data_IF_541007763532
#
_entry.id   IF_541007763532
#
_cell.length_a   1.000
_cell.length_b   1.000
_cell.length_c   1.000
_cell.angle_alpha   90.00
_cell.angle_beta   90.00
_cell.angle_gamma   90.00
#
_symmetry.space_group_name_H-M   'P 1'
#
loop_
_entity.id
_entity.type
_entity.pdbx_description
1 polymer ?
#
# COMPACT_ATOMS: atom_id res chain seq x y z
N UNK A 1 -34.34 -12.24 21.53
CA UNK A 1 -33.81 -11.82 20.54
C UNK A 1 -33.59 -11.86 20.35
N UNK A 2 -34.14 -11.29 20.50
CA UNK A 2 -33.86 -11.15 20.27
C UNK A 2 -33.65 -10.67 20.10
N UNK A 3 -32.96 -10.28 20.53
CA UNK A 3 -32.72 -10.01 19.56
C UNK A 3 -32.27 -9.57 19.73
N UNK A 4 -32.26 -9.52 19.36
CA UNK A 4 -31.84 -9.10 19.27
C UNK A 4 -31.35 -8.62 18.69
N UNK A 5 -30.81 -9.06 18.91
CA UNK A 5 -30.74 -8.31 18.07
C UNK A 5 -30.23 -8.15 18.06
N UNK A 6 -29.95 -7.61 18.12
CA UNK A 6 -29.77 -7.23 17.08
C UNK A 6 -29.57 -6.74 16.82
N UNK A 7 -29.53 -6.60 16.93
CA UNK A 7 -28.73 -6.49 16.25
C UNK A 7 -28.18 -6.84 15.43
N UNK A 8 -28.56 -6.68 15.98
CA UNK A 8 -28.24 -6.85 14.91
C UNK A 8 -27.57 -6.09 14.31
N UNK A 9 -28.32 -6.58 13.84
CA UNK A 9 -27.86 -6.32 12.88
C UNK A 9 -27.80 -6.51 12.55
N UNK A 10 -27.93 -6.76 12.76
CA UNK A 10 -27.82 -7.08 11.60
C UNK A 10 -27.92 -7.42 11.17
N UNK A 11 -28.58 -8.05 11.58
CA UNK A 11 -28.56 -8.49 10.69
C UNK A 11 -28.75 -9.33 10.70
N UNK A 12 -29.43 -9.27 10.95
CA UNK A 12 -29.51 -9.95 10.18
C UNK A 12 -30.14 -10.45 9.23
N UNK A 13 -30.06 -10.52 9.77
CA UNK A 13 -30.72 -10.88 8.22
C UNK A 13 -30.25 -10.24 7.73
N UNK A 14 -29.96 -10.33 7.42
CA UNK A 14 -29.44 -9.73 6.63
C UNK A 14 -28.62 -8.80 6.55
N UNK A 15 -28.30 -9.33 7.33
CA UNK A 15 -27.70 -8.65 7.11
C UNK A 15 -27.47 -7.05 6.70
N UNK A 16 -27.34 -7.03 6.72
CA UNK A 16 -27.47 -5.94 6.55
C UNK A 16 -26.50 -5.81 5.27
N UNK A 17 -27.42 -5.83 3.66
CA UNK A 17 -27.06 -5.97 2.79
C UNK A 17 -25.78 -4.62 2.66
N UNK A 18 -26.63 -3.44 2.82
CA UNK A 18 -25.57 -1.98 2.80
C UNK A 18 -24.39 -2.02 3.11
N UNK A 19 -23.81 -3.01 4.28
CA UNK A 19 -22.91 -3.05 4.91
C UNK A 19 -21.82 -3.98 4.45
N UNK A 20 -22.29 -5.35 4.04
CA UNK A 20 -21.86 -6.27 3.34
C UNK A 20 -21.15 -5.93 1.94
N UNK A 21 -22.50 -5.27 1.11
CA UNK A 21 -22.65 -4.94 -0.36
C UNK A 21 -20.80 -4.12 -0.62
N UNK A 22 -20.60 -3.00 -0.03
CA UNK A 22 -19.55 -2.50 0.04
C UNK A 22 -18.07 -3.42 0.48
N UNK A 23 -18.19 -3.99 1.74
CA UNK A 23 -17.23 -4.86 1.94
C UNK A 23 -16.82 -6.00 0.56
N UNK A 24 -17.59 -6.46 0.16
CA UNK A 24 -17.85 -7.22 -1.05
C UNK A 24 -16.89 -6.85 -2.07
N UNK A 25 -17.47 -5.10 -2.28
CA UNK A 25 -16.94 -4.65 -3.47
C UNK A 25 -15.33 -4.08 -3.32
N UNK A 26 -14.65 -3.48 -2.52
CA UNK A 26 -13.75 -2.90 -1.27
C UNK A 26 -12.83 -4.90 -1.86
N UNK A 27 -12.94 -5.81 -1.50
CA UNK A 27 -12.34 -7.23 -1.61
C UNK A 27 -11.93 -7.21 -3.03
N UNK A 28 -12.82 -7.00 -4.14
CA UNK A 28 -12.99 -7.31 -5.37
C UNK A 28 -12.20 -6.26 -5.89
N UNK A 29 -12.57 -5.43 -5.92
CA UNK A 29 -11.45 -3.88 -6.23
C UNK A 29 -9.81 -4.14 -5.47
N UNK A 30 -9.76 -4.53 -4.97
CA UNK A 30 -8.29 -4.88 -4.11
C UNK A 30 -7.97 -6.12 -5.28
N UNK A 31 -8.57 -7.00 -5.21
CA UNK A 31 -7.74 -8.00 -5.94
C UNK A 31 -7.46 -8.03 -7.40
N UNK A 32 -7.93 -6.81 -7.78
CA UNK A 32 -8.09 -6.39 -9.30
C UNK A 32 -6.86 -5.36 -9.26
N UNK A 33 -6.82 -4.61 -8.55
CA UNK A 33 -5.79 -3.59 -8.18
C UNK A 33 -4.44 -4.33 -8.03
N UNK A 34 -4.60 -5.26 -7.49
CA UNK A 34 -3.88 -6.25 -7.05
C UNK A 34 -2.75 -7.24 -8.44
N UNK A 35 -3.87 -7.80 -9.03
CA UNK A 35 -3.58 -8.44 -9.91
C UNK A 35 -2.96 -7.59 -11.34
N UNK A 36 -3.75 -6.33 -11.70
CA UNK A 36 -2.74 -5.51 -12.08
C UNK A 36 -1.78 -4.84 -11.88
N UNK A 37 -1.26 -4.58 -10.04
CA UNK A 37 -0.12 -4.42 -9.88
C UNK A 37 1.04 -5.06 -10.03
N UNK A 38 0.22 -6.67 -9.90
CA UNK A 38 1.64 -7.85 -9.98
C UNK A 38 2.32 -7.91 -11.62
N UNK A 39 1.15 -7.46 -12.69
CA UNK A 39 1.27 -7.74 -14.12
C UNK A 39 2.24 -6.68 -14.39
N UNK A 40 1.98 -5.33 -13.81
CA UNK A 40 3.39 -3.94 -14.26
C UNK A 40 3.88 -4.21 -13.59
N UNK A 41 4.19 -4.55 -12.12
CA UNK A 41 5.43 -4.86 -11.07
C UNK A 41 6.29 -6.07 -11.96
N UNK A 42 5.76 -7.02 -12.42
CA UNK A 42 6.56 -7.95 -12.97
C UNK A 42 7.63 -7.60 -14.48
N UNK A 43 6.86 -6.62 -15.05
CA UNK A 43 7.19 -5.90 -15.96
C UNK A 43 9.01 -5.31 -15.78
N UNK A 44 8.84 -4.60 -14.67
CA UNK A 44 9.45 -3.73 -13.89
C UNK A 44 10.50 -4.59 -13.21
N UNK A 45 10.16 -5.79 -12.68
CA UNK A 45 10.85 -6.39 -11.82
C UNK A 45 10.88 -6.12 -10.30
N UNK A 46 9.53 -6.02 -10.04
CA UNK A 46 9.44 -5.48 -8.96
C UNK A 46 8.08 -7.02 -8.03
N UNK A 47 8.63 -7.07 -7.19
CA UNK A 47 7.44 -8.05 -5.82
C UNK A 47 6.59 -6.78 -5.41
N UNK A 48 5.64 -7.54 -4.82
CA UNK A 48 4.21 -6.83 -4.73
C UNK A 48 4.35 -5.82 -3.22
N UNK A 49 5.28 -6.44 -2.47
CA UNK A 49 5.56 -5.57 -1.62
C UNK A 49 6.67 -4.59 -1.96
N UNK A 50 7.33 -4.69 -3.00
CA UNK A 50 8.21 -3.29 -3.50
C UNK A 50 7.28 -2.42 -3.88
N UNK A 51 6.42 -2.91 -4.81
CA UNK A 51 5.54 -1.92 -5.48
C UNK A 51 4.67 -1.41 -3.93
N UNK A 52 4.26 -1.95 -3.17
CA UNK A 52 3.28 -1.44 -2.25
C UNK A 52 4.18 0.05 -1.85
N UNK A 53 5.14 -0.52 -1.12
CA UNK A 53 6.37 0.74 -0.67
C UNK A 53 6.27 1.49 -1.57
N UNK A 54 7.02 1.78 -2.68
CA UNK A 54 6.93 2.86 -3.86
C UNK A 54 5.79 3.76 -3.61
N UNK A 55 4.48 2.76 -3.66
CA UNK A 55 2.91 3.69 -3.90
C UNK A 55 2.87 4.67 -2.56
N UNK A 56 3.29 4.20 -1.37
CA UNK A 56 3.22 4.60 -0.36
C UNK A 56 4.18 6.32 -0.17
N UNK A 57 5.17 5.82 -0.85
CA UNK A 57 6.46 6.95 -1.04
C UNK A 57 6.08 8.00 -2.12
N UNK A 58 5.05 7.66 -3.26
CA UNK A 58 4.49 8.23 -4.27
C UNK A 58 3.56 9.37 -3.37
N UNK A 59 3.02 8.32 -2.75
CA UNK A 59 1.75 9.62 -2.46
C UNK A 59 1.84 10.50 -0.51
N UNK A 60 3.44 9.99 -0.34
CA UNK A 60 3.65 10.22 1.40
C UNK A 60 5.15 10.27 0.89
N UNK A 61 5.73 11.32 0.38
CA UNK A 61 7.19 11.30 0.30
C UNK A 61 7.73 11.85 1.21
N UNK A 62 9.04 11.41 1.55
CA UNK A 62 9.81 11.97 2.70
C UNK A 62 9.25 10.61 4.34
N UNK A 63 8.27 9.86 4.22
CA UNK A 63 8.25 8.88 5.20
C UNK A 63 9.12 7.91 5.35
N UNK A 64 9.32 7.73 6.73
CA UNK A 64 10.46 6.91 7.13
C UNK A 64 9.65 5.69 7.24
N UNK A 65 10.92 4.67 7.11
CA UNK A 65 10.15 3.06 6.88
C UNK A 65 8.92 2.35 7.80
N UNK A 66 8.91 3.13 9.00
CA UNK A 66 8.05 2.82 10.10
C UNK A 66 6.75 3.43 9.88
N UNK A 67 6.74 4.47 9.12
CA UNK A 67 5.61 5.07 8.81
C UNK A 67 5.23 4.22 7.12
N UNK A 68 5.93 4.09 6.49
CA UNK A 68 5.73 3.23 5.15
C UNK A 68 4.90 1.82 6.16
N UNK A 69 5.53 1.10 7.08
CA UNK A 69 4.89 -0.30 7.27
C UNK A 69 3.17 0.63 7.84
N UNK A 70 3.25 1.64 8.46
CA UNK A 70 1.89 1.78 9.37
C UNK A 70 1.09 1.81 8.30
N UNK A 71 1.24 3.00 7.09
CA UNK A 71 0.52 3.15 6.28
C UNK A 71 0.19 2.33 4.92
N UNK A 72 0.86 1.32 4.98
CA UNK A 72 0.93 0.16 3.96
C UNK A 72 0.45 -1.34 5.00
N UNK A 73 -0.27 -0.80 6.00
CA UNK A 73 -0.52 -2.25 6.65
C UNK A 73 0.10 -3.54 6.94
N UNK A 74 1.73 -3.16 6.72
CA UNK A 74 2.51 -4.03 6.26
C UNK A 74 3.77 -4.12 7.19
N UNK A 75 4.13 -5.57 7.70
CA UNK A 75 5.10 -6.08 8.67
C UNK A 75 6.31 -5.29 8.46
N UNK A 76 7.12 -4.95 9.39
CA UNK A 76 8.33 -4.16 9.54
C UNK A 76 9.32 -4.82 9.35
N UNK A 77 9.66 -5.80 9.26
CA UNK A 77 10.22 -6.73 8.41
C UNK A 77 10.62 -6.82 6.77
N UNK A 78 8.85 -7.36 6.30
CA UNK A 78 8.84 -7.01 4.93
C UNK A 78 8.81 -5.61 4.52
N UNK A 79 8.91 -4.75 4.85
CA UNK A 79 9.34 -3.67 4.25
C UNK A 79 10.37 -3.59 4.00
N UNK A 80 11.26 -3.20 5.64
CA UNK A 80 12.80 -2.94 5.52
C UNK A 80 13.61 -3.93 4.28
N UNK A 81 13.00 -5.41 3.95
CA UNK A 81 13.54 -6.29 2.68
C UNK A 81 13.02 -5.68 1.38
N UNK A 82 12.06 -5.05 1.56
CA UNK A 82 11.18 -4.07 0.07
C UNK A 82 12.58 -3.12 -0.07
N UNK A 83 12.59 -2.65 1.07
CA UNK A 83 13.23 -1.09 1.06
C UNK A 83 14.91 -1.07 0.44
N UNK A 84 15.07 -2.58 0.99
CA UNK A 84 16.08 -2.79 0.70
C UNK A 84 16.60 -3.36 -0.29
N UNK A 85 15.24 -3.42 -1.19
CA UNK A 85 15.65 -4.16 -2.69
C UNK A 85 15.56 -3.16 -3.43
N UNK A 86 14.69 -1.98 -3.24
CA UNK A 86 14.83 -0.74 -3.88
C UNK A 86 15.58 0.55 -3.95
N UNK A 87 16.33 0.34 -2.77
CA UNK A 87 17.76 0.95 -2.77
C UNK A 87 18.48 0.42 -3.14
N UNK A 88 18.96 -0.59 -3.59
CA UNK A 88 19.61 -1.67 -4.57
C UNK A 88 19.35 -1.39 -5.68
N UNK A 89 18.51 -1.07 -6.12
CA UNK A 89 18.20 -1.00 -7.29
C UNK A 89 17.81 0.58 -8.03
N UNK A 90 18.47 1.28 -6.97
CA UNK A 90 18.03 2.78 -7.14
C UNK A 90 16.64 3.41 -7.98
N UNK A 91 15.87 2.87 -6.99
CA UNK A 91 14.49 3.16 -7.10
C UNK A 91 14.13 3.88 -6.02
N UNK A 92 14.49 4.17 -4.79
CA UNK A 92 14.07 4.88 -3.92
C UNK A 92 15.47 5.00 -2.97
N UNK A 93 15.52 6.56 -2.61
CA UNK A 93 17.09 6.72 -1.98
C UNK A 93 16.66 7.16 -0.40
N UNK A 94 17.71 7.06 0.36
CA UNK A 94 17.09 7.54 1.97
C UNK A 94 18.13 8.71 2.51
N UNK A 95 17.26 9.71 2.80
CA UNK A 95 18.21 10.63 3.12
C UNK A 95 17.53 11.41 4.39
N UNK A 96 18.31 11.98 5.43
CA UNK A 96 17.92 12.47 6.70
C UNK A 96 16.99 13.37 6.90
N UNK A 97 16.03 13.59 7.43
CA UNK A 97 15.30 14.62 8.03
C UNK A 97 15.43 15.65 8.10
N UNK A 98 15.32 16.88 7.32
CA UNK A 98 15.73 18.31 7.41
C UNK A 98 15.56 18.82 9.14
N UNK A 99 14.48 18.25 9.34
CA UNK A 99 13.78 18.82 10.62
C UNK A 99 14.20 18.13 11.83
N UNK A 100 14.20 17.37 11.39
CA UNK A 100 15.09 15.93 12.64
C UNK A 100 15.52 15.22 12.38
N UNK A 101 17.16 15.83 12.34
CA UNK A 101 18.48 14.86 11.75
C UNK A 101 18.55 12.97 12.96
N UNK A 102 17.88 13.45 13.43
CA UNK A 102 17.98 11.44 13.74
C UNK A 102 16.91 10.83 12.65
N UNK A 103 16.10 11.31 12.43
CA UNK A 103 15.17 10.52 11.47
C UNK A 103 15.48 10.62 10.02
N UNK A 104 15.28 9.24 9.54
CA UNK A 104 15.82 9.15 8.43
C UNK A 104 14.73 8.67 7.37
N UNK A 105 14.60 9.02 6.36
CA UNK A 105 13.61 9.60 5.39
C UNK A 105 13.22 8.84 4.73
N UNK A 106 12.34 8.15 3.55
CA UNK A 106 12.93 7.33 2.21
C UNK A 106 12.27 8.11 1.09
N UNK A 107 12.65 8.55 -0.31
CA UNK A 107 11.85 9.18 -1.00
C UNK A 107 11.94 8.54 -2.30
N UNK A 108 11.41 8.40 -3.32
CA UNK A 108 11.26 7.95 -4.79
C UNK A 108 12.70 8.51 -5.64
N UNK A 109 13.70 7.67 -5.72
CA UNK A 109 14.48 8.67 -7.25
C UNK A 109 13.64 9.13 -8.36
N UNK A 110 13.93 9.44 -9.60
CA UNK A 110 13.85 9.69 -10.58
C UNK A 110 13.22 8.69 -11.79
N UNK A 111 13.87 7.71 -11.14
CA UNK A 111 13.47 6.34 -12.06
C UNK A 111 12.22 5.66 -11.08
N UNK A 112 12.05 5.38 -10.19
CA UNK A 112 11.22 5.31 -9.39
C UNK A 112 9.92 5.85 -9.39
N UNK A 113 9.89 7.13 -9.64
CA UNK A 113 8.91 7.85 -9.85
C UNK A 113 8.09 7.95 -11.38
N UNK A 114 9.36 7.57 -12.21
CA UNK A 114 8.73 7.34 -13.87
C UNK A 114 7.86 5.71 -13.45
N UNK A 115 8.46 4.97 -12.44
CA UNK A 115 7.60 3.38 -12.72
C UNK A 115 6.06 3.77 -12.17
N UNK A 116 6.51 4.48 -10.87
CA UNK A 116 5.25 5.28 -9.99
C UNK A 116 3.81 5.49 -10.78
N UNK A 117 4.14 6.57 -11.73
CA UNK A 117 3.86 7.31 -12.89
C UNK A 117 2.61 6.10 -13.98
N UNK A 118 3.64 5.49 -14.49
CA UNK A 118 3.48 4.34 -15.33
C UNK A 118 2.10 3.66 -14.86
N UNK A 119 2.68 2.63 -13.43
CA UNK A 119 1.38 1.82 -13.16
C UNK A 119 0.40 2.87 -12.40
N UNK A 120 0.59 3.79 -11.65
CA UNK A 120 -0.42 4.36 -11.25
C UNK A 120 -1.62 4.64 -11.96
N UNK A 121 -1.76 5.37 -12.88
CA UNK A 121 -2.52 5.61 -13.53
C UNK A 121 -3.78 4.41 -13.99
N UNK A 122 -3.03 3.63 -14.50
CA UNK A 122 -4.14 1.63 -14.48
C UNK A 122 -5.06 1.58 -12.94
N UNK A 123 -3.91 2.13 -12.20
CA UNK A 123 -5.18 1.53 -11.15
C UNK A 123 -6.11 2.76 -10.58
N UNK A 124 -5.83 3.57 -11.06
CA UNK A 124 -7.06 4.75 -10.89
C UNK A 124 -8.12 4.51 -11.53
#
# INVERSE_FOLDING_TARGET
>A
MPGPARKTPHNEEGLRLEAFLPYRLSILSNTISRAIAEAYAERYDLSINEWRVMAILGRFPGSSAAEVAERAAMDKVAVSRAVSRLLDADRVHRRTDADDRRRSVLELTAAGRRIYRRITPVLL
#
